data_IF_757725390292
#
_entry.id   IF_757725390292
#
_cell.length_a   1.000
_cell.length_b   1.000
_cell.length_c   1.000
_cell.angle_alpha   90.00
_cell.angle_beta   90.00
_cell.angle_gamma   90.00
#
_symmetry.space_group_name_H-M   'P 1'
#
loop_
_entity.id
_entity.type
_entity.pdbx_description
1 polymer ?
#
# COMPACT_ATOMS: atom_id res chain seq x y z
N UNK A 1 -24.75 0.61 40.69
CA UNK A 1 -24.24 1.23 39.62
C UNK A 1 -22.95 0.78 39.51
N UNK A 2 -22.10 1.04 40.20
CA UNK A 2 -20.78 0.99 40.24
C UNK A 2 -20.85 -0.88 39.84
N UNK A 3 -20.85 -1.83 40.88
CA UNK A 3 -21.34 -3.25 40.49
C UNK A 3 -21.28 -3.66 39.09
N UNK A 4 -22.15 -3.05 38.65
CA UNK A 4 -22.89 -3.36 37.14
C UNK A 4 -22.15 -2.77 36.05
N UNK A 5 -20.68 -1.65 35.76
CA UNK A 5 -20.11 -1.82 35.41
C UNK A 5 -18.98 -2.46 35.45
N UNK A 6 -18.48 -2.69 37.06
CA UNK A 6 -17.32 -3.50 36.79
C UNK A 6 -17.39 -5.04 36.10
N UNK A 7 -18.87 -5.60 36.17
CA UNK A 7 -19.28 -6.80 35.93
C UNK A 7 -18.99 -6.44 34.43
N UNK A 8 -19.59 -5.71 34.01
CA UNK A 8 -19.81 -5.40 32.50
C UNK A 8 -18.17 -5.21 31.41
N UNK A 9 -17.66 -4.43 32.47
CA UNK A 9 -16.05 -4.05 32.10
C UNK A 9 -15.21 -5.54 31.99
N UNK A 10 -15.69 -6.19 33.59
CA UNK A 10 -14.93 -7.68 33.30
C UNK A 10 -14.99 -8.45 31.99
N UNK A 11 -16.22 -8.65 31.52
CA UNK A 11 -16.90 -9.43 30.06
C UNK A 11 -16.60 -8.58 29.32
N UNK A 12 -16.14 -7.41 29.28
CA UNK A 12 -15.64 -6.70 27.57
C UNK A 12 -14.08 -7.41 28.30
N UNK A 13 -13.44 -7.44 28.69
CA UNK A 13 -11.52 -7.74 28.39
C UNK A 13 -11.82 -8.74 27.57
N UNK A 14 -11.89 -10.10 27.77
CA UNK A 14 -11.82 -11.42 26.87
C UNK A 14 -12.32 -10.94 25.27
N UNK A 15 -13.15 -10.17 25.64
CA UNK A 15 -13.67 -9.87 23.72
C UNK A 15 -12.71 -8.82 23.21
N UNK A 16 -12.14 -8.00 24.05
CA UNK A 16 -11.23 -6.54 23.50
C UNK A 16 -9.26 -7.34 23.16
N UNK A 17 -9.13 -8.36 24.33
CA UNK A 17 -8.44 -9.52 24.15
C UNK A 17 -8.21 -9.89 22.62
N UNK A 18 -9.27 -10.64 22.89
CA UNK A 18 -9.70 -11.46 21.45
C UNK A 18 -9.32 -10.29 19.78
N UNK A 19 -10.02 -9.52 20.00
CA UNK A 19 -10.34 -8.62 18.88
C UNK A 19 -8.36 -8.06 18.34
N UNK A 20 -8.29 -7.83 19.73
CA UNK A 20 -6.84 -7.06 19.45
C UNK A 20 -5.94 -7.74 18.50
N UNK A 21 -5.45 -9.18 19.49
CA UNK A 21 -5.25 -10.45 19.31
C UNK A 21 -5.22 -10.90 17.74
N UNK A 22 -6.43 -10.84 17.15
CA UNK A 22 -6.54 -10.87 15.71
C UNK A 22 -6.57 -9.70 14.95
N UNK A 23 -6.38 -8.79 15.44
CA UNK A 23 -5.96 -7.56 14.60
C UNK A 23 -4.42 -7.27 14.34
N UNK A 24 -3.61 -7.77 15.80
CA UNK A 24 -2.12 -8.11 15.46
C UNK A 24 -1.88 -9.25 14.32
N UNK A 25 -2.67 -10.57 14.55
CA UNK A 25 -2.14 -11.80 14.18
C UNK A 25 -2.40 -10.82 12.33
N UNK A 26 -3.68 -10.55 12.10
CA UNK A 26 -3.84 -10.17 10.79
C UNK A 26 -3.12 -8.90 10.05
N UNK A 27 -2.75 -8.32 10.76
CA UNK A 27 -1.70 -7.01 10.19
C UNK A 27 -0.06 -7.39 10.37
N UNK A 28 0.14 -8.75 10.29
CA UNK A 28 1.29 -9.65 10.37
C UNK A 28 1.22 -10.28 9.44
N UNK A 29 -0.16 -10.71 8.62
CA UNK A 29 0.01 -11.74 7.33
C UNK A 29 0.89 -11.01 6.24
N UNK A 30 1.71 -11.54 5.60
CA UNK A 30 2.70 -11.00 4.17
C UNK A 30 1.84 -10.66 3.34
N UNK A 31 1.50 -9.47 2.61
CA UNK A 31 1.01 -9.41 1.12
C UNK A 31 2.03 -8.37 0.26
N UNK A 32 1.50 -8.12 -1.13
CA UNK A 32 2.67 -6.91 -1.57
C UNK A 32 2.66 -5.75 -1.27
N UNK A 33 1.66 -5.17 -0.45
CA UNK A 33 1.98 -3.48 -0.09
C UNK A 33 2.66 -3.59 1.10
N UNK A 34 2.55 -4.63 2.19
CA UNK A 34 3.45 -4.43 3.32
C UNK A 34 5.04 -4.60 2.83
N UNK A 35 4.82 -5.73 1.60
CA UNK A 35 6.40 -5.69 1.12
C UNK A 35 7.02 -4.45 -0.04
N UNK A 36 5.89 -3.96 -0.52
CA UNK A 36 6.46 -2.76 -1.25
C UNK A 36 6.55 -1.67 -0.05
N UNK A 37 5.73 -1.24 0.52
CA UNK A 37 6.04 -0.74 1.73
C UNK A 37 7.90 -0.81 2.51
N UNK A 38 7.76 -1.89 2.82
CA UNK A 38 8.63 -2.13 3.37
C UNK A 38 10.52 -2.05 2.43
N UNK A 39 9.87 -2.38 1.48
CA UNK A 39 11.07 -2.14 0.17
C UNK A 39 11.38 -0.35 0.38
N UNK A 40 10.45 0.22 0.25
CA UNK A 40 10.27 1.66 -0.16
C UNK A 40 11.02 2.22 1.10
N UNK A 41 10.68 1.60 2.12
CA UNK A 41 11.03 2.71 3.53
C UNK A 41 12.44 2.05 4.17
N UNK A 42 13.03 0.96 3.29
CA UNK A 42 14.17 0.94 3.26
C UNK A 42 15.63 1.37 2.05
N UNK A 43 14.96 1.34 0.85
CA UNK A 43 15.77 1.48 -0.24
C UNK A 43 15.35 2.43 -1.66
N UNK A 44 14.47 2.98 -0.91
CA UNK A 44 13.88 4.15 -2.29
C UNK A 44 14.92 5.21 -1.96
N UNK A 45 16.19 5.53 -1.38
CA UNK A 45 17.13 6.76 -2.16
C UNK A 45 18.24 5.98 -3.00
N UNK A 46 18.23 4.27 -2.93
CA UNK A 46 18.85 3.38 -4.28
C UNK A 46 18.17 3.25 -5.68
N UNK A 47 16.65 4.08 -5.81
CA UNK A 47 15.76 3.69 -6.86
C UNK A 47 16.30 4.49 -7.78
N UNK A 48 16.65 4.44 -9.24
CA UNK A 48 16.67 4.86 -9.91
C UNK A 48 15.55 5.11 -10.97
N UNK A 49 14.88 4.04 -11.01
CA UNK A 49 13.29 3.76 -12.22
C UNK A 49 12.33 3.59 -11.30
N UNK A 50 11.51 4.00 -11.03
CA UNK A 50 10.22 3.91 -10.21
C UNK A 50 8.99 3.68 -11.09
N UNK A 51 8.84 2.49 -11.63
CA UNK A 51 7.27 1.77 -12.21
C UNK A 51 5.95 2.04 -11.09
N UNK A 52 4.65 2.93 -11.53
CA UNK A 52 3.57 3.17 -11.01
C UNK A 52 2.51 2.76 -11.90
N UNK A 53 1.09 2.95 -11.21
CA UNK A 53 0.10 2.30 -11.72
C UNK A 53 -0.84 1.30 -11.71
N UNK A 54 -1.85 0.85 -12.55
CA UNK A 54 -2.49 -0.16 -12.82
C UNK A 54 -1.74 -1.62 -12.52
N UNK A 55 -2.67 -2.57 -12.62
CA UNK A 55 -2.45 -4.07 -13.48
C UNK A 55 -1.46 -4.05 -14.54
N UNK A 56 -1.74 -3.20 -15.46
CA UNK A 56 -0.98 -3.39 -16.59
C UNK A 56 1.00 -3.15 -16.59
N UNK A 57 1.11 -2.04 -15.51
CA UNK A 57 2.22 -2.13 -15.36
C UNK A 57 2.56 -3.11 -13.82
N UNK A 58 1.80 -3.42 -13.20
CA UNK A 58 2.21 -4.45 -12.20
C UNK A 58 2.66 -6.01 -12.83
N UNK A 59 1.90 -6.52 -14.15
CA UNK A 59 1.63 -7.60 -14.99
C UNK A 59 2.75 -7.06 -15.96
N UNK A 60 2.49 -5.93 -16.22
CA UNK A 60 3.74 -5.86 -17.49
C UNK A 60 4.63 -5.22 -17.97
N UNK A 61 5.53 -5.25 -16.07
CA UNK A 61 7.16 -4.98 -15.97
C UNK A 61 7.45 -5.25 -15.58
N UNK A 62 8.76 -6.25 -15.55
CA UNK A 62 8.95 -7.49 -14.62
C UNK A 62 10.88 -6.37 -14.40
N UNK A 63 11.11 -5.06 -12.91
CA UNK A 63 12.11 -4.82 -12.57
C UNK A 63 12.95 -5.41 -13.26
N UNK A 64 13.56 -7.14 -12.90
CA UNK A 64 14.85 -7.74 -13.18
C UNK A 64 15.32 -7.37 -14.05
N UNK A 65 14.34 -7.20 -15.31
CA UNK A 65 15.40 -7.22 -16.90
C UNK A 65 15.48 -5.51 -17.27
N UNK A 66 15.55 -4.99 -15.95
CA UNK A 66 15.54 -3.39 -16.46
C UNK A 66 17.30 -3.02 -15.43
N UNK A 67 18.16 -3.02 -16.54
CA UNK A 67 19.74 -2.54 -16.67
C UNK A 67 19.89 -1.63 -15.07
N UNK A 68 18.99 -0.65 -15.02
CA UNK A 68 19.19 0.32 -13.90
C UNK A 68 18.30 -0.11 -12.64
N UNK A 69 18.72 0.55 -11.47
CA UNK A 69 17.98 -0.43 -10.05
C UNK A 69 16.53 0.33 -9.84
N UNK A 70 15.75 -0.38 -10.36
CA UNK A 70 14.33 -0.39 -10.92
C UNK A 70 13.26 -1.21 -9.43
N UNK A 71 11.98 -0.42 -9.64
CA UNK A 71 11.05 -0.93 -8.74
C UNK A 71 10.05 -0.48 -8.87
N UNK A 72 9.05 -1.89 -9.13
CA UNK A 72 7.60 -1.47 -9.33
C UNK A 72 6.59 -1.64 -8.27
N UNK A 73 6.02 -0.63 -7.46
CA UNK A 73 5.20 -0.13 -6.97
C UNK A 73 3.57 -0.67 -7.19
N UNK A 74 3.55 -0.12 -8.66
CA UNK A 74 2.04 -0.54 -9.22
C UNK A 74 1.15 -1.96 -8.57
N UNK A 75 0.37 -1.86 -8.47
CA UNK A 75 -0.86 -2.65 -8.30
C UNK A 75 -2.16 -2.94 -8.75
N UNK A 76 -2.91 -3.92 -8.78
CA UNK A 76 -4.40 -3.92 -9.28
C UNK A 76 -5.23 -2.89 -9.24
N UNK A 77 -5.74 -2.19 -10.66
CA UNK A 77 -6.61 -1.20 -9.71
C UNK A 77 -6.08 0.13 -9.59
N UNK A 78 -4.72 0.24 -9.19
CA UNK A 78 -3.94 1.49 -8.91
C UNK A 78 -4.23 2.76 -9.78
N UNK A 79 -5.03 3.58 -9.23
CA UNK A 79 -5.71 5.04 -10.20
C UNK A 79 -3.95 6.27 -9.66
N UNK A 80 -4.55 6.95 -10.76
CA UNK A 80 -3.03 7.99 -10.18
C UNK A 80 -2.67 8.63 -9.01
N UNK A 81 -4.33 8.89 -8.56
CA UNK A 81 -3.94 9.75 -7.08
C UNK A 81 -3.11 9.15 -6.27
N UNK A 82 -3.48 7.38 -6.00
CA UNK A 82 -2.56 6.76 -5.24
C UNK A 82 -1.01 6.92 -5.84
N UNK A 83 -0.69 6.61 -7.05
CA UNK A 83 0.86 7.21 -7.51
C UNK A 83 1.62 8.24 -7.09
N UNK A 84 0.54 9.39 -7.13
CA UNK A 84 0.99 10.93 -6.71
C UNK A 84 1.27 10.42 -5.76
N UNK A 85 0.43 10.30 -3.95
CA UNK A 85 0.24 9.97 -2.95
C UNK A 85 1.64 9.38 -2.24
N UNK A 86 1.86 7.87 -3.28
CA UNK A 86 3.54 7.36 -3.04
C UNK A 86 4.37 8.34 -3.10
N UNK A 87 4.51 8.67 -4.37
CA UNK A 87 5.32 9.73 -4.80
C UNK A 87 5.72 10.71 -3.48
N UNK A 88 4.78 11.31 -3.11
CA UNK A 88 4.97 12.40 -2.07
C UNK A 88 5.36 11.66 -0.86
N UNK A 89 4.89 10.86 -0.67
CA UNK A 89 5.54 10.18 0.94
C UNK A 89 6.99 10.13 0.97
N UNK A 90 7.49 9.56 0.13
CA UNK A 90 9.19 9.36 -0.23
C UNK A 90 9.66 10.62 -0.74
N UNK A 91 9.25 11.59 -0.72
CA UNK A 91 9.57 13.07 -2.06
C UNK A 91 11.29 13.17 -1.20
N UNK A 92 11.20 13.03 0.04
CA UNK A 92 12.62 13.57 0.23
C UNK A 92 13.52 12.39 0.65
N UNK A 93 13.44 11.35 -0.01
CA UNK A 93 14.31 10.21 0.12
C UNK A 93 14.39 9.29 -1.73
N UNK A 94 13.86 10.16 -2.39
CA UNK A 94 13.97 10.19 -4.08
C UNK A 94 15.71 10.41 -4.24
N UNK A 95 16.78 9.96 -3.72
CA UNK A 95 17.78 10.37 -3.75
C UNK A 95 18.29 10.01 -5.58
N UNK A 96 18.27 9.12 -5.84
CA UNK A 96 19.13 8.65 -7.11
C UNK A 96 17.98 8.44 -8.28
N UNK A 97 16.28 8.80 -8.01
CA UNK A 97 15.59 8.23 -8.91
C UNK A 97 15.59 9.58 -9.92
N UNK A 98 15.77 8.79 -11.45
CA UNK A 98 15.75 9.68 -12.42
C UNK A 98 14.26 9.81 -13.55
N UNK A 99 13.85 8.25 -13.38
CA UNK A 99 12.91 8.27 -14.41
C UNK A 99 11.45 7.55 -13.40
N UNK A 100 10.35 8.14 -13.56
CA UNK A 100 8.84 7.58 -13.22
C UNK A 100 8.24 7.38 -14.53
N UNK A 101 7.83 6.48 -14.49
CA UNK A 101 6.93 5.11 -15.65
C UNK A 101 5.47 5.26 -15.06
N UNK A 102 4.61 6.17 -16.04
CA UNK A 102 3.23 6.23 -15.10
C UNK A 102 2.49 5.72 -16.39
N UNK A 103 1.33 4.60 -16.78
CA UNK A 103 1.14 4.12 -18.10
C UNK A 103 -0.34 5.03 -18.41
N UNK A 104 -0.37 5.22 -19.08
CA UNK A 104 -1.79 6.15 -19.74
C UNK A 104 -2.24 5.90 -20.66
N UNK A 105 -4.02 5.19 -20.12
CA UNK A 105 -4.53 4.20 -20.58
C UNK A 105 -6.08 4.45 -20.60
N UNK A 106 -7.01 3.46 -20.93
CA UNK A 106 -8.08 3.99 -20.71
C UNK A 106 -8.79 3.69 -19.21
N UNK A 107 -7.98 3.03 -18.41
CA UNK A 107 -8.13 2.77 -16.86
C UNK A 107 -7.34 4.04 -16.44
N UNK A 108 -6.39 4.40 -16.80
CA UNK A 108 -5.84 6.01 -16.00
C UNK A 108 -6.93 6.91 -16.35
N UNK A 109 -7.45 7.40 -17.54
CA UNK A 109 -8.43 8.29 -17.33
C UNK A 109 -9.99 8.11 -17.16
N UNK A 110 -10.52 7.19 -17.07
CA UNK A 110 -12.06 6.71 -16.40
C UNK A 110 -12.31 6.44 -15.40
N UNK A 111 -11.30 5.90 -14.34
CA UNK A 111 -11.32 4.84 -13.48
C UNK A 111 -10.62 5.51 -12.24
N UNK A 112 -10.93 5.12 -10.87
CA UNK A 112 -10.60 5.46 -9.66
C UNK A 112 -10.93 4.34 -8.81
N UNK A 113 -9.67 4.01 -8.20
CA UNK A 113 -10.09 2.68 -7.35
C UNK A 113 -10.89 3.01 -6.50
N UNK A 114 -11.17 3.85 -6.03
CA UNK A 114 -12.08 4.50 -4.70
C UNK A 114 -13.16 4.41 -5.35
N UNK A 115 -14.21 4.55 -6.38
CA UNK A 115 -15.14 4.29 -7.23
C UNK A 115 -15.00 3.03 -8.02
N UNK A 116 -14.34 2.23 -8.01
CA UNK A 116 -14.05 0.72 -8.72
C UNK A 116 -14.88 -0.38 -7.63
N UNK A 117 -15.01 -1.81 -8.59
CA UNK A 117 -15.56 -2.79 -7.14
C UNK A 117 -14.30 -3.46 -6.19
N UNK A 118 -13.58 -3.17 -6.70
CA UNK A 118 -12.27 -3.27 -6.24
C UNK A 118 -11.76 -2.41 -5.51
N UNK A 119 -12.73 -1.35 -4.70
CA UNK A 119 -12.27 -0.16 -3.28
C UNK A 119 -11.98 -0.60 -2.30
N UNK A 120 -12.47 -1.83 -2.04
CA UNK A 120 -11.83 -2.65 -0.79
C UNK A 120 -10.30 -2.75 -0.71
N UNK A 121 -9.61 -2.59 -1.57
CA UNK A 121 -8.45 -2.45 -1.47
C UNK A 121 -7.71 -1.03 -1.12
N UNK A 122 -8.62 0.11 -1.00
CA UNK A 122 -8.19 1.37 -0.32
C UNK A 122 -7.60 1.37 1.04
N UNK A 123 -8.18 0.74 1.41
CA UNK A 123 -7.41 0.20 3.05
C UNK A 123 -6.21 -0.49 2.80
N UNK A 124 -5.81 -1.07 1.88
CA UNK A 124 -4.35 -1.26 2.04
C UNK A 124 -3.14 -0.23 2.12
N UNK A 125 -3.90 0.72 1.03
CA UNK A 125 -3.07 2.11 1.31
C UNK A 125 -2.97 2.76 1.90
N UNK A 126 -4.46 2.94 3.12
CA UNK A 126 -3.86 3.69 4.44
C UNK A 126 -3.25 3.00 5.55
N UNK A 127 -2.85 1.37 5.38
CA UNK A 127 -2.54 0.79 6.43
C UNK A 127 -1.00 0.64 5.82
N UNK A 128 -0.69 0.32 4.33
CA UNK A 128 0.98 0.65 4.39
C UNK A 128 1.03 1.52 3.55
N UNK A 129 1.03 2.19 3.08
CA UNK A 129 1.31 3.07 2.03
C UNK A 129 1.33 4.64 1.69
N UNK A 130 0.45 5.40 2.92
CA UNK A 130 -0.12 6.72 3.50
C UNK A 130 0.16 6.62 4.48
#
# INVERSE_FOLDING_TARGET
>A
MSKFIKLFALFLIPILVVMTSFELLLRNIPNDYSYKKKYLDAKSDGIEVLFLGSSHIYFGINPEYITKKSFNVAHSSQSLNFDLEIIKKYKNRWKNLKYIIVPIDYFSMYTTLEDAIEKWRVKNYSIYLF
#
